data_IF_054580110868
#
_entry.id   IF_054580110868
#
_cell.length_a   1.000
_cell.length_b   1.000
_cell.length_c   1.000
_cell.angle_alpha   90.00
_cell.angle_beta   90.00
_cell.angle_gamma   90.00
#
_symmetry.space_group_name_H-M   'P 1'
#
loop_
_entity.id
_entity.type
_entity.pdbx_description
1 polymer ?
#
# COMPACT_ATOMS: atom_id res chain seq x y z
N UNK A 1 7.86 38.54 -44.24
CA UNK A 1 7.62 38.09 -42.71
C UNK A 1 6.42 36.99 -42.17
N UNK A 2 5.81 37.30 -43.03
CA UNK A 2 3.76 36.73 -43.03
C UNK A 2 4.28 35.54 -43.74
N UNK A 3 5.29 34.67 -45.02
CA UNK A 3 4.79 33.39 -45.12
C UNK A 3 5.88 32.11 -44.66
N UNK A 4 6.52 32.85 -43.50
CA UNK A 4 6.87 32.07 -42.40
C UNK A 4 6.61 31.02 -41.19
N UNK A 5 5.94 32.46 -41.32
CA UNK A 5 4.40 31.48 -39.84
C UNK A 5 3.54 31.23 -40.23
N UNK A 6 2.91 31.31 -41.57
CA UNK A 6 2.22 30.05 -42.22
C UNK A 6 2.88 28.58 -42.04
N UNK A 7 4.27 28.75 -42.78
CA UNK A 7 4.83 27.23 -42.48
C UNK A 7 4.73 26.40 -41.61
N UNK A 8 4.94 27.06 -40.37
CA UNK A 8 5.21 26.59 -38.97
C UNK A 8 3.94 26.25 -38.54
N UNK A 9 2.85 26.62 -38.96
CA UNK A 9 1.49 26.48 -38.73
C UNK A 9 0.81 25.24 -39.45
N UNK A 10 1.10 24.99 -40.61
CA UNK A 10 0.66 23.97 -41.50
C UNK A 10 1.67 22.71 -41.31
N UNK A 11 2.83 22.91 -40.84
CA UNK A 11 3.50 21.52 -40.37
C UNK A 11 3.63 21.07 -38.96
N UNK A 12 2.44 21.75 -38.15
CA UNK A 12 1.90 20.67 -36.74
C UNK A 12 0.69 20.30 -37.41
N UNK A 13 0.19 20.08 -38.39
CA UNK A 13 -0.91 19.29 -38.94
C UNK A 13 -0.41 17.87 -39.53
N UNK A 14 0.61 17.95 -39.94
CA UNK A 14 1.11 17.42 -40.88
C UNK A 14 2.17 15.94 -40.33
N UNK A 15 1.94 16.14 -39.09
CA UNK A 15 2.54 15.31 -37.87
C UNK A 15 1.39 14.49 -37.13
N UNK A 16 0.33 14.89 -37.67
CA UNK A 16 -1.38 13.45 -37.70
C UNK A 16 -1.91 12.97 -38.66
N UNK A 17 -0.64 12.63 -39.32
CA UNK A 17 -1.21 11.44 -40.63
C UNK A 17 -0.22 10.32 -40.50
N UNK A 18 0.09 9.93 -39.16
CA UNK A 18 0.94 8.83 -38.56
C UNK A 18 0.34 8.37 -37.46
N UNK A 19 -0.83 7.76 -37.16
CA UNK A 19 -1.53 7.47 -35.25
C UNK A 19 0.03 6.50 -35.03
N UNK A 20 1.03 6.65 -35.19
CA UNK A 20 2.35 5.53 -34.49
C UNK A 20 2.99 6.89 -33.66
N UNK A 21 2.68 7.97 -33.33
CA UNK A 21 3.82 8.78 -32.70
C UNK A 21 2.46 9.41 -31.55
N UNK A 22 1.46 9.48 -31.88
CA UNK A 22 0.63 9.71 -30.81
C UNK A 22 0.44 8.23 -29.72
N UNK A 23 0.80 6.73 -30.20
CA UNK A 23 1.05 5.58 -29.67
C UNK A 23 2.79 5.62 -28.60
N UNK A 24 3.42 6.67 -28.67
CA UNK A 24 4.49 7.06 -27.60
C UNK A 24 4.11 7.60 -25.89
N UNK A 25 2.81 8.56 -26.42
CA UNK A 25 3.07 9.19 -25.24
C UNK A 25 2.19 8.55 -23.85
N UNK A 26 1.02 7.18 -24.33
CA UNK A 26 0.77 6.39 -22.91
C UNK A 26 1.33 5.63 -23.03
N UNK A 27 2.28 5.10 -23.26
CA UNK A 27 3.52 4.11 -22.62
C UNK A 27 3.62 4.84 -21.04
N UNK A 28 3.94 6.03 -21.04
CA UNK A 28 3.87 6.41 -19.30
C UNK A 28 2.79 6.29 -18.69
N UNK A 29 1.83 6.57 -19.11
CA UNK A 29 0.70 6.34 -18.49
C UNK A 29 0.26 4.75 -18.09
N UNK A 30 1.01 4.07 -18.93
CA UNK A 30 0.98 2.29 -18.98
C UNK A 30 1.75 2.34 -17.96
N UNK A 31 2.64 2.70 -17.90
CA UNK A 31 3.69 2.58 -17.25
C UNK A 31 3.59 3.04 -15.85
N UNK A 32 3.28 3.80 -15.48
CA UNK A 32 2.47 3.91 -14.19
C UNK A 32 1.55 3.71 -13.83
N UNK A 33 0.40 2.95 -14.34
CA UNK A 33 -0.48 1.75 -13.96
C UNK A 33 0.30 0.38 -13.68
N UNK A 34 0.88 0.32 -14.72
CA UNK A 34 1.78 -1.15 -14.24
C UNK A 34 2.71 -1.05 -12.99
N UNK A 35 3.40 -0.25 -12.79
CA UNK A 35 4.21 0.15 -11.39
C UNK A 35 3.38 -0.07 -10.78
N UNK A 36 2.40 1.21 -10.41
CA UNK A 36 0.85 1.65 -9.45
C UNK A 36 0.54 -0.44 -9.02
N UNK A 37 0.00 -1.00 -10.08
CA UNK A 37 -0.05 -2.72 -9.80
C UNK A 37 1.24 -3.18 -9.33
N UNK A 38 2.43 -3.08 -10.27
CA UNK A 38 3.22 -3.83 -9.34
C UNK A 38 3.81 -3.64 -7.97
N UNK A 39 3.40 -2.22 -7.48
CA UNK A 39 3.93 -2.06 -6.01
C UNK A 39 2.94 -2.07 -5.06
N UNK A 40 1.46 -2.40 -5.31
CA UNK A 40 0.74 -2.56 -4.74
C UNK A 40 0.81 -4.24 -4.41
N UNK A 41 0.41 -5.23 -5.48
CA UNK A 41 1.09 -6.04 -5.74
C UNK A 41 2.31 -6.59 -4.45
N UNK A 42 3.16 -6.01 -4.72
CA UNK A 42 4.67 -6.32 -3.51
C UNK A 42 4.44 -5.70 -2.36
N UNK A 43 3.82 -4.67 -2.16
CA UNK A 43 3.07 -4.44 -1.31
C UNK A 43 2.39 -5.51 -0.37
N UNK A 44 1.11 -5.79 -0.72
CA UNK A 44 0.14 -6.73 -0.68
C UNK A 44 0.89 -8.12 -0.04
N UNK A 45 1.78 -8.73 -0.86
CA UNK A 45 2.65 -9.72 -0.75
C UNK A 45 3.42 -9.74 0.39
N UNK A 46 3.86 -8.50 0.52
CA UNK A 46 5.04 -8.24 2.06
C UNK A 46 4.82 -8.25 3.25
N UNK A 47 2.88 -7.64 3.19
CA UNK A 47 1.88 -7.39 4.18
C UNK A 47 1.62 -8.74 4.61
N UNK A 48 0.72 -9.71 3.70
CA UNK A 48 0.36 -10.85 4.01
C UNK A 48 1.39 -11.48 4.42
N UNK A 49 2.71 -11.50 4.14
CA UNK A 49 3.92 -12.36 4.38
C UNK A 49 4.19 -12.30 6.12
N UNK A 50 4.21 -11.32 6.39
CA UNK A 50 4.71 -10.88 7.92
C UNK A 50 3.24 -11.08 8.90
N UNK A 51 2.31 -10.58 8.16
CA UNK A 51 1.13 -11.24 8.49
C UNK A 51 0.90 -12.54 9.29
N UNK A 52 1.12 -13.57 8.49
CA UNK A 52 1.55 -15.06 8.87
C UNK A 52 1.96 -15.22 10.59
N UNK A 53 3.05 -15.09 10.68
CA UNK A 53 3.24 -14.98 11.62
C UNK A 53 2.72 -14.33 12.55
N UNK A 54 2.08 -13.04 12.54
CA UNK A 54 1.07 -12.57 13.60
C UNK A 54 0.08 -13.41 13.96
N UNK A 55 -0.17 -13.59 13.15
CA UNK A 55 -1.49 -15.13 13.07
C UNK A 55 -1.17 -15.83 13.94
N UNK A 56 -0.30 -16.79 13.76
CA UNK A 56 0.60 -17.52 14.36
C UNK A 56 1.07 -17.01 15.79
N UNK A 57 1.17 -16.16 16.35
CA UNK A 57 1.73 -15.56 17.50
C UNK A 57 0.77 -15.33 18.60
N UNK A 58 -0.69 -14.82 17.68
CA UNK A 58 -1.80 -15.39 18.45
C UNK A 58 -2.80 -16.54 18.35
N UNK A 59 -2.46 -17.53 17.78
CA UNK A 59 -3.47 -18.95 17.83
C UNK A 59 -2.71 -19.96 18.89
N UNK A 60 -1.21 -19.82 18.89
CA UNK A 60 -0.58 -21.02 19.51
C UNK A 60 -0.85 -20.03 21.33
N UNK A 61 -0.88 -19.09 21.84
CA UNK A 61 -1.00 -19.01 22.85
C UNK A 61 -2.48 -19.20 23.63
N UNK A 62 -3.53 -18.67 22.41
CA UNK A 62 -4.77 -19.26 22.62
C UNK A 62 -5.01 -21.05 22.84
N UNK A 63 -4.31 -21.40 21.59
CA UNK A 63 -4.00 -22.74 21.73
C UNK A 63 -3.52 -23.63 23.67
N UNK A 64 -2.36 -22.75 23.76
CA UNK A 64 -1.64 -23.26 25.21
C UNK A 64 -2.91 -23.02 26.31
N UNK A 65 -3.55 -21.71 26.32
CA UNK A 65 -4.94 -21.49 26.98
C UNK A 65 -6.03 -22.40 27.33
N UNK A 66 -5.97 -23.98 26.29
CA UNK A 66 -6.65 -25.05 25.92
C UNK A 66 -7.73 -24.99 25.27
N UNK A 67 -7.71 -23.82 23.84
CA UNK A 67 -9.03 -23.67 22.86
C UNK A 67 -7.76 -24.78 22.18
N UNK A 68 -8.94 -25.57 21.09
CA UNK A 68 -8.80 -26.39 20.35
C UNK A 68 -7.86 -25.64 19.15
N UNK A 69 -7.03 -26.35 18.42
CA UNK A 69 -6.40 -26.02 17.40
C UNK A 69 -7.13 -25.03 16.24
N UNK A 70 -8.02 -25.58 16.01
CA UNK A 70 -9.14 -25.03 15.01
C UNK A 70 -9.50 -23.99 15.28
N UNK A 71 -10.36 -23.60 16.28
CA UNK A 71 -10.84 -22.60 17.18
C UNK A 71 -9.74 -21.72 17.37
N UNK A 72 -8.24 -21.93 17.67
CA UNK A 72 -7.35 -20.63 17.80
C UNK A 72 -6.76 -20.68 16.26
N UNK A 73 -6.83 -21.11 15.33
CA UNK A 73 -6.30 -20.76 14.22
C UNK A 73 -7.82 -19.72 13.14
N UNK A 74 -8.85 -20.12 13.47
CA UNK A 74 -9.89 -19.14 13.29
C UNK A 74 -10.22 -17.94 13.74
N UNK A 75 -9.85 -18.19 15.52
CA UNK A 75 -9.52 -16.12 15.44
C UNK A 75 -7.83 -15.71 15.29
N UNK A 76 -6.97 -16.66 14.80
CA UNK A 76 -5.93 -15.97 14.22
C UNK A 76 -6.03 -15.31 13.03
N UNK A 77 -7.04 -16.30 12.12
CA UNK A 77 -7.59 -15.31 10.73
C UNK A 77 -8.49 -14.06 10.95
N UNK A 78 -9.35 -14.45 12.12
CA UNK A 78 -10.26 -13.21 12.25
C UNK A 78 -9.65 -11.75 12.51
N UNK A 79 -8.17 -12.61 13.34
CA UNK A 79 -7.53 -10.93 13.89
C UNK A 79 -6.81 -10.60 12.43
N UNK A 80 -6.38 -11.64 11.46
CA UNK A 80 -5.58 -10.60 10.35
C UNK A 80 -7.05 -9.99 9.32
N UNK A 81 -8.21 -10.61 9.47
CA UNK A 81 -9.14 -9.42 8.47
C UNK A 81 -9.19 -8.39 9.41
N UNK A 82 -9.13 -7.71 10.31
CA UNK A 82 -9.16 -6.19 10.98
C UNK A 82 -8.27 -5.48 10.18
N UNK A 83 -6.99 -6.11 9.48
CA UNK A 83 -6.13 -5.02 8.63
C UNK A 83 -6.99 -4.68 7.68
N UNK A 84 -7.56 -5.22 6.42
CA UNK A 84 -8.28 -4.91 5.29
C UNK A 84 -9.37 -4.04 5.47
N UNK A 85 -9.99 -4.16 6.64
CA UNK A 85 -11.45 -3.46 6.76
C UNK A 85 -10.66 -2.01 6.92
N UNK A 86 -9.81 -2.18 8.62
CA UNK A 86 -9.25 -0.92 9.00
C UNK A 86 -8.38 -0.04 7.91
N UNK A 87 -7.81 -0.84 6.39
CA UNK A 87 -7.25 -0.34 5.38
C UNK A 87 -7.85 0.60 4.93
N UNK A 88 -9.28 -0.23 4.38
CA UNK A 88 -10.65 0.56 3.46
C UNK A 88 -10.98 1.41 4.46
N UNK A 89 -11.42 1.39 5.41
CA UNK A 89 -11.71 2.83 6.07
C UNK A 89 -10.74 3.80 6.75
N UNK A 90 -9.63 3.64 6.45
CA UNK A 90 -8.42 4.39 6.61
C UNK A 90 -7.78 4.89 5.39
N UNK A 91 -8.10 4.69 4.14
CA UNK A 91 -8.11 4.94 3.24
C UNK A 91 -9.34 6.28 2.83
N UNK A 92 -10.43 5.80 3.52
CA UNK A 92 -11.28 6.71 3.25
C UNK A 92 -10.91 8.02 4.17
N UNK A 93 -10.79 7.68 5.43
CA UNK A 93 -10.66 8.62 6.14
C UNK A 93 -9.90 9.55 5.73
N UNK A 94 -8.62 9.22 5.42
CA UNK A 94 -7.06 10.09 5.06
C UNK A 94 -7.43 10.93 3.37
N UNK A 95 -8.74 10.30 2.88
CA UNK A 95 -8.76 11.59 1.80
C UNK A 95 -10.19 12.51 2.27
N UNK A 96 -10.50 12.45 3.26
CA UNK A 96 -10.93 14.15 3.92
C UNK A 96 -9.71 14.89 4.97
N UNK A 97 -9.05 14.00 5.73
CA UNK A 97 -7.90 14.74 6.13
C UNK A 97 -6.88 14.75 6.07
N UNK A 98 -6.03 14.96 4.81
CA UNK A 98 -4.71 15.03 4.14
C UNK A 98 -3.60 15.73 5.22
N UNK A 99 -4.49 16.91 5.54
CA UNK A 99 -3.28 18.20 6.15
C UNK A 99 -2.95 17.31 7.86
N UNK A 100 -4.16 16.17 8.02
CA UNK A 100 -3.81 15.88 9.33
C UNK A 100 -2.66 14.58 9.39
N UNK A 101 -2.69 13.95 7.78
CA UNK A 101 -2.34 12.59 7.69
C UNK A 101 -0.54 13.01 8.67
N UNK A 102 0.07 13.49 8.04
CA UNK A 102 1.96 13.48 8.91
C UNK A 102 1.43 13.34 10.31
N UNK A 103 0.93 13.91 10.76
CA UNK A 103 0.72 13.99 12.47
C UNK A 103 0.05 12.98 13.41
N UNK A 104 -0.42 12.14 12.82
CA UNK A 104 -1.03 10.94 12.55
C UNK A 104 0.12 9.82 12.42
N UNK A 105 0.46 9.47 11.33
CA UNK A 105 1.59 9.15 11.12
C UNK A 105 2.70 8.95 11.70
N UNK A 106 3.18 10.13 12.55
CA UNK A 106 4.20 10.69 13.23
C UNK A 106 3.69 9.69 14.95
N UNK A 107 2.60 10.34 15.17
CA UNK A 107 2.15 8.93 16.78
C UNK A 107 2.04 7.62 16.14
N UNK A 108 1.48 7.83 15.10
CA UNK A 108 1.27 6.04 15.09
C UNK A 108 2.78 5.24 15.02
N UNK A 109 3.80 5.93 13.88
CA UNK A 109 4.91 5.28 14.60
C UNK A 109 5.57 5.55 15.74
N UNK A 110 5.42 6.31 17.16
CA UNK A 110 6.20 6.38 18.05
C UNK A 110 5.13 5.42 19.18
N UNK A 111 3.87 5.01 18.97
CA UNK A 111 3.19 4.23 19.40
C UNK A 111 3.93 2.90 19.60
N UNK A 112 4.14 2.42 18.15
CA UNK A 112 4.72 1.34 17.56
C UNK A 112 6.22 1.22 18.09
N UNK A 113 7.10 2.41 18.26
CA UNK A 113 8.28 2.00 19.14
C UNK A 113 8.26 2.04 20.37
N UNK A 114 7.38 2.28 21.18
CA UNK A 114 6.72 2.09 22.94
C UNK A 114 6.62 0.69 22.65
N UNK A 115 5.69 0.26 22.40
CA UNK A 115 5.21 -1.04 22.30
C UNK A 115 7.09 -1.97 21.76
N UNK A 116 7.36 -1.99 21.03
CA UNK A 116 8.69 -2.44 21.10
C UNK A 116 9.50 -2.37 22.06
N UNK A 117 9.99 -1.74 22.60
CA UNK A 117 10.65 -1.49 23.94
C UNK A 117 9.72 -1.47 24.92
N UNK A 118 7.95 -2.22 24.94
CA UNK A 118 7.80 -2.50 26.23
C UNK A 118 7.81 -4.13 26.34
N UNK A 119 7.81 -4.48 25.23
CA UNK A 119 7.83 -6.16 24.97
C UNK A 119 9.41 -6.53 24.77
N UNK A 120 10.04 -6.23 23.76
CA UNK A 120 11.70 -6.81 23.15
C UNK A 120 12.42 -6.48 24.26
N UNK A 121 12.58 -5.75 25.54
CA UNK A 121 13.46 -5.43 26.54
C UNK A 121 13.41 -6.10 28.23
N UNK A 122 11.94 -6.43 28.22
CA UNK A 122 11.95 -7.54 29.37
C UNK A 122 12.60 -8.66 28.65
N UNK A 123 11.88 -9.03 27.79
CA UNK A 123 12.38 -10.85 27.09
C UNK A 123 13.66 -10.96 26.76
N UNK A 124 14.30 -9.85 26.60
CA UNK A 124 15.90 -10.00 26.07
C UNK A 124 16.66 -10.14 27.54
N UNK A 125 16.27 -9.83 29.06
CA UNK A 125 16.78 -9.57 29.94
C UNK A 125 16.42 -11.14 31.12
N UNK A 126 16.03 -11.98 30.39
CA UNK A 126 15.78 -13.28 30.80
C UNK A 126 16.78 -14.67 30.10
#
# INVERSE_FOLDING_TARGET
MVGILKKNVTRSRSQCTDSSEYCKSDTSIDQHIKISSKACRNLAIGIGIQNFPEGLAVALPLQASGFSTWKSLWYGQLSGMVEPIFGVLGALAVSYAQPALPYALAFAAGAMIYVVIDDIIPEANT
#
